data_IF_930658198510
#
_entry.id   IF_930658198510
#
_cell.length_a   1.000
_cell.length_b   1.000
_cell.length_c   1.000
_cell.angle_alpha   90.00
_cell.angle_beta   90.00
_cell.angle_gamma   90.00
#
_symmetry.space_group_name_H-M   'P 1'
#
loop_
_entity.id
_entity.type
_entity.pdbx_description
1 polymer ?
#
# COMPACT_ATOMS: atom_id res chain seq x y z
N UNK A 1 11.49 -24.71 11.89
CA UNK A 1 11.83 -23.72 10.70
C UNK A 1 10.24 -23.67 9.46
N UNK A 2 9.68 -23.16 8.93
CA UNK A 2 8.51 -23.23 7.82
C UNK A 2 9.46 -23.87 6.47
N UNK A 3 8.92 -24.33 5.57
CA UNK A 3 9.17 -24.59 4.28
C UNK A 3 8.87 -23.88 3.50
N UNK A 4 8.95 -23.80 2.22
CA UNK A 4 8.08 -22.66 0.93
C UNK A 4 6.97 -23.35 0.55
N UNK A 5 6.18 -24.15 0.87
CA UNK A 5 5.45 -24.86 1.55
C UNK A 5 4.51 -24.22 2.87
N UNK A 6 4.82 -24.07 3.28
CA UNK A 6 3.85 -23.83 4.97
C UNK A 6 4.20 -22.16 4.36
N UNK A 7 4.83 -21.65 4.13
CA UNK A 7 5.57 -19.85 3.68
C UNK A 7 4.28 -19.80 2.70
N UNK A 8 3.59 -20.38 1.11
CA UNK A 8 2.95 -20.34 0.90
C UNK A 8 1.27 -20.18 1.66
N UNK A 9 1.12 -21.60 2.41
CA UNK A 9 0.40 -22.11 2.77
C UNK A 9 0.02 -20.28 4.16
N UNK A 10 0.41 -20.33 4.61
CA UNK A 10 0.79 -18.75 5.39
C UNK A 10 0.40 -17.60 5.07
N UNK A 11 1.32 -17.53 3.57
CA UNK A 11 0.64 -16.25 3.00
C UNK A 11 -0.72 -16.22 2.67
N UNK A 12 -1.28 -17.60 1.73
CA UNK A 12 -2.88 -17.46 1.95
C UNK A 12 -3.44 -17.19 2.45
N UNK A 13 -3.38 -18.12 3.80
CA UNK A 13 -4.13 -17.89 4.98
C UNK A 13 -4.10 -16.30 5.11
N UNK A 14 -2.93 -16.15 5.64
CA UNK A 14 -3.68 -14.30 6.28
C UNK A 14 -3.94 -13.30 4.98
N UNK A 15 -4.09 -13.56 3.54
CA UNK A 15 -4.85 -13.03 2.57
C UNK A 15 -6.39 -13.48 2.80
N UNK A 16 -6.77 -14.09 3.43
CA UNK A 16 -7.91 -15.23 3.81
C UNK A 16 -8.88 -14.93 4.94
N UNK A 17 -7.73 -14.28 5.83
CA UNK A 17 -8.37 -14.47 7.48
C UNK A 17 -9.78 -13.78 7.69
N UNK A 18 -10.41 -12.66 6.76
CA UNK A 18 -11.47 -11.58 7.19
C UNK A 18 -11.69 -11.33 5.48
N UNK A 19 -12.94 -10.94 5.31
CA UNK A 19 -13.29 -10.56 4.14
C UNK A 19 -15.23 -10.82 3.66
N UNK A 20 -15.22 -9.93 2.52
CA UNK A 20 -16.77 -10.36 2.74
C UNK A 20 -17.99 -11.09 1.89
N UNK A 21 -17.08 -12.13 1.27
CA UNK A 21 -17.01 -13.23 0.42
C UNK A 21 -17.17 -14.54 1.36
N UNK A 22 -17.80 -15.68 1.20
CA UNK A 22 -17.22 -17.09 1.64
C UNK A 22 -16.15 -17.81 1.25
N UNK A 23 -15.30 -16.81 0.56
CA UNK A 23 -13.85 -17.15 0.09
C UNK A 23 -13.54 -17.09 1.36
N UNK A 24 -13.36 -16.52 2.18
CA UNK A 24 -12.48 -15.70 3.58
C UNK A 24 -13.07 -16.77 4.62
N UNK A 25 -12.06 -16.86 5.60
CA UNK A 25 -12.19 -17.79 6.54
C UNK A 25 -13.44 -17.30 7.77
N UNK A 26 -13.66 -15.89 7.48
CA UNK A 26 -14.45 -14.83 8.00
C UNK A 26 -15.06 -14.14 7.79
N UNK A 27 -16.76 -14.00 7.19
CA UNK A 27 -16.89 -13.37 6.42
C UNK A 27 -17.64 -11.73 7.02
N UNK A 28 -17.61 -10.75 7.04
CA UNK A 28 -17.29 -9.60 7.82
C UNK A 28 -17.87 -8.27 6.66
N UNK A 29 -18.40 -7.05 7.65
CA UNK A 29 -18.96 -6.42 7.12
C UNK A 29 -18.22 -5.41 6.69
N UNK A 30 -17.33 -4.98 7.05
CA UNK A 30 -16.73 -3.81 6.79
C UNK A 30 -14.95 -3.87 5.95
N UNK A 31 -14.50 -3.15 5.07
CA UNK A 31 -13.63 -3.36 4.16
C UNK A 31 -12.90 -4.60 3.78
N UNK A 32 -12.31 -5.49 3.18
CA UNK A 32 -11.33 -6.41 3.08
C UNK A 32 -10.00 -6.60 3.87
N UNK A 33 -9.15 -4.97 4.38
CA UNK A 33 -8.57 -5.53 4.97
C UNK A 33 -8.58 -5.04 6.81
N UNK A 34 -9.42 -4.40 6.83
CA UNK A 34 -9.90 -4.44 8.44
C UNK A 34 -10.81 -5.44 9.45
N UNK A 35 -10.58 -5.62 10.12
CA UNK A 35 -10.72 -6.44 11.48
C UNK A 35 -11.26 -5.65 12.49
N UNK A 36 -12.78 -5.51 12.68
CA UNK A 36 -12.65 -4.45 14.08
C UNK A 36 -12.00 -5.16 15.29
N UNK A 37 -12.10 -5.10 16.27
CA UNK A 37 -11.57 -5.10 17.48
C UNK A 37 -12.61 -6.47 17.82
N UNK A 38 -12.18 -7.61 18.79
CA UNK A 38 -13.04 -8.30 19.18
C UNK A 38 -14.19 -8.12 19.68
N UNK A 39 -13.76 -7.12 20.71
CA UNK A 39 -14.99 -6.86 21.57
C UNK A 39 -15.61 -6.30 20.74
N UNK A 40 -15.42 -5.08 19.78
CA UNK A 40 -16.53 -5.02 18.32
C UNK A 40 -17.57 -5.86 17.96
N UNK A 41 -16.67 -7.15 17.63
CA UNK A 41 -17.30 -7.86 16.66
C UNK A 41 -18.07 -9.12 17.81
N UNK A 42 -17.78 -9.26 19.32
CA UNK A 42 -18.61 -9.68 19.97
C UNK A 42 -19.83 -8.64 19.74
N UNK A 43 -19.99 -7.44 20.02
CA UNK A 43 -21.01 -6.51 20.28
C UNK A 43 -21.91 -6.73 18.96
N UNK A 44 -21.26 -6.78 17.57
CA UNK A 44 -21.58 -6.87 16.42
C UNK A 44 -22.66 -8.29 16.45
N UNK A 45 -21.89 -9.68 16.88
CA UNK A 45 -22.84 -11.19 17.00
C UNK A 45 -23.66 -10.44 17.71
N UNK A 46 -23.71 -10.39 18.99
CA UNK A 46 -24.86 -10.06 20.06
C UNK A 46 -26.30 -9.24 19.53
N UNK A 47 -26.16 -8.27 18.70
CA UNK A 47 -26.67 -7.34 18.45
C UNK A 47 -27.49 -7.69 16.80
N UNK A 48 -26.92 -8.88 16.37
CA UNK A 48 -27.37 -9.37 14.88
C UNK A 48 -27.65 -10.67 15.09
N UNK A 49 -27.60 -11.50 16.23
CA UNK A 49 -28.09 -12.32 16.55
C UNK A 49 -27.59 -13.64 15.72
N UNK A 50 -26.14 -13.10 15.48
CA UNK A 50 -25.70 -14.14 14.12
C UNK A 50 -24.19 -14.92 15.09
N UNK A 51 -23.88 -16.26 14.85
CA UNK A 51 -22.97 -17.04 14.73
C UNK A 51 -21.92 -16.87 14.28
N UNK A 52 -20.55 -17.15 14.31
CA UNK A 52 -19.50 -17.49 13.11
C UNK A 52 -19.76 -18.54 12.72
N UNK A 53 -20.01 -18.76 11.21
CA UNK A 53 -20.35 -19.89 10.43
C UNK A 53 -19.20 -20.71 10.35
N UNK A 54 -19.76 -21.91 10.54
CA UNK A 54 -18.72 -23.00 9.82
C UNK A 54 -17.52 -23.31 8.32
N UNK A 55 -16.39 -23.06 8.33
CA UNK A 55 -15.56 -22.73 7.33
C UNK A 55 -14.43 -24.01 7.08
N UNK A 56 -14.61 -24.62 6.08
CA UNK A 56 -13.47 -25.61 5.62
C UNK A 56 -12.12 -24.82 5.20
N UNK A 57 -11.23 -24.19 6.18
CA UNK A 57 -10.18 -23.64 5.97
C UNK A 57 -9.19 -23.77 4.44
N UNK A 58 -9.35 -25.89 4.56
CA UNK A 58 -8.24 -26.15 3.88
C UNK A 58 -8.71 -25.94 2.31
N UNK A 59 -10.27 -26.64 1.91
CA UNK A 59 -10.72 -26.31 1.22
C UNK A 59 -10.72 -24.32 0.44
N UNK A 60 -10.59 -23.67 1.43
CA UNK A 60 -10.19 -22.11 0.71
C UNK A 60 -8.77 -21.97 0.59
N UNK A 61 -8.13 -22.56 0.65
CA UNK A 61 -6.73 -22.42 0.57
C UNK A 61 -6.20 -23.12 -0.49
N UNK A 62 -7.00 -24.29 -0.48
CA UNK A 62 -6.71 -25.11 -1.77
C UNK A 62 -7.14 -24.55 -2.86
N UNK A 63 -8.65 -23.87 -2.62
CA UNK A 63 -9.83 -23.08 -4.13
C UNK A 63 -8.21 -22.01 -4.51
N UNK A 64 -8.11 -20.85 -3.30
CA UNK A 64 -7.40 -19.72 -3.43
C UNK A 64 -5.63 -20.03 -4.22
N UNK A 65 -4.93 -21.25 -3.49
CA UNK A 65 -3.88 -21.41 -4.14
C UNK A 65 -3.90 -21.81 -5.56
N UNK A 66 -5.37 -22.58 -5.92
CA UNK A 66 -5.33 -23.31 -7.13
C UNK A 66 -5.23 -21.95 -8.35
N UNK A 67 -6.30 -21.36 -7.68
CA UNK A 67 -6.49 -19.99 -8.55
C UNK A 67 -5.29 -18.94 -9.18
N UNK A 68 -4.18 -18.71 -8.36
CA UNK A 68 -2.48 -18.61 -8.15
C UNK A 68 -2.19 -18.65 -8.94
N UNK A 69 -1.74 -20.22 -8.94
CA UNK A 69 -1.14 -21.35 -9.68
C UNK A 69 -1.18 -21.73 -11.22
N UNK A 70 -2.52 -21.56 -11.70
CA UNK A 70 -2.79 -21.30 -12.70
C UNK A 70 -2.28 -20.20 -13.39
N UNK A 71 -3.12 -19.09 -12.89
CA UNK A 71 -2.84 -18.03 -13.52
C UNK A 71 -0.97 -17.70 -13.74
N UNK A 72 -0.50 -18.16 -12.22
CA UNK A 72 1.01 -17.99 -12.62
C UNK A 72 1.85 -18.87 -13.66
N UNK A 73 1.34 -19.77 -14.21
CA UNK A 73 1.90 -20.70 -14.97
C UNK A 73 0.98 -20.51 -16.66
N UNK A 74 0.29 -19.58 -16.72
CA UNK A 74 -0.27 -18.98 -18.02
C UNK A 74 0.91 -17.57 -18.05
N UNK A 75 1.87 -16.69 -16.94
CA UNK A 75 2.27 -15.41 -17.07
C UNK A 75 3.61 -16.24 -17.46
N UNK A 76 4.42 -17.05 -16.79
CA UNK A 76 5.79 -18.08 -16.56
C UNK A 76 6.08 -18.43 -17.43
N UNK A 77 5.53 -18.63 -18.96
CA UNK A 77 6.13 -19.38 -20.00
C UNK A 77 7.30 -18.94 -21.00
N UNK A 78 8.36 -19.36 -19.76
CA UNK A 78 9.84 -19.78 -19.92
C UNK A 78 11.03 -18.60 -19.32
N UNK A 79 9.85 -17.13 -19.27
CA UNK A 79 10.92 -16.15 -18.66
C UNK A 79 10.85 -15.98 -16.81
N UNK A 80 11.59 -16.42 -16.40
CA UNK A 80 11.63 -16.56 -15.02
C UNK A 80 12.62 -15.47 -14.71
N UNK A 81 11.39 -13.64 -14.22
CA UNK A 81 11.93 -12.76 -13.92
C UNK A 81 12.72 -13.12 -12.47
N UNK A 82 14.18 -12.74 -12.55
CA UNK A 82 14.71 -12.50 -11.67
C UNK A 82 13.55 -11.69 -10.49
N UNK A 83 13.34 -11.90 -9.35
CA UNK A 83 12.75 -10.71 -8.55
C UNK A 83 13.46 -10.88 -7.28
N UNK A 84 13.48 -9.89 -6.25
CA UNK A 84 13.90 -9.66 -5.04
C UNK A 84 12.86 -9.00 -4.19
N UNK A 85 13.09 -9.64 -2.73
CA UNK A 85 11.71 -8.90 -1.97
C UNK A 85 12.89 -9.05 -0.48
N UNK A 86 12.38 -7.50 0.03
CA UNK A 86 13.45 -7.12 1.08
C UNK A 86 12.62 -6.54 1.92
N UNK A 87 12.79 -6.66 3.66
CA UNK A 87 12.07 -5.64 4.11
C UNK A 87 12.76 -4.87 4.82
N UNK A 88 12.42 -3.43 4.33
CA UNK A 88 13.31 -2.37 4.87
C UNK A 88 12.51 -0.89 4.69
N UNK A 89 12.89 -0.15 5.57
CA UNK A 89 12.33 1.27 5.60
C UNK A 89 12.92 1.75 4.12
N UNK A 90 11.40 2.38 3.86
CA UNK A 90 11.48 3.40 2.40
C UNK A 90 12.75 4.23 2.24
N UNK A 91 12.70 4.91 3.55
CA UNK A 91 14.28 5.78 3.44
C UNK A 91 15.56 5.38 3.61
N UNK A 92 16.16 3.89 3.95
CA UNK A 92 16.91 3.09 3.85
C UNK A 92 17.02 1.88 3.26
N UNK A 93 17.19 1.99 2.33
CA UNK A 93 17.17 0.37 1.30
C UNK A 93 18.72 0.03 1.41
N UNK A 94 19.08 -0.47 2.36
CA UNK A 94 20.28 -1.11 2.51
C UNK A 94 20.68 -1.96 1.46
N UNK A 95 19.79 -2.75 0.41
CA UNK A 95 19.99 -4.12 -0.02
C UNK A 95 20.12 -3.61 -1.38
N UNK A 96 19.84 -2.15 -1.62
CA UNK A 96 19.13 -1.64 -3.07
C UNK A 96 20.63 -1.17 -3.85
N UNK A 97 21.57 -0.81 -4.22
CA UNK A 97 22.64 -0.24 -4.91
C UNK A 97 22.37 1.11 -5.43
N UNK A 98 23.23 2.02 -5.21
CA UNK A 98 22.92 3.13 -5.81
C UNK A 98 23.13 2.82 -7.67
N UNK A 99 22.35 3.68 -8.00
CA UNK A 99 22.09 3.99 -9.85
C UNK A 99 21.55 2.47 -10.44
N UNK A 100 20.78 1.84 -9.36
CA UNK A 100 20.08 0.43 -10.59
C UNK A 100 19.33 0.50 -10.58
N UNK A 101 18.31 1.37 -9.92
CA UNK A 101 16.86 1.06 -10.41
C UNK A 101 16.11 2.35 -11.27
N UNK A 102 15.44 1.68 -12.40
CA UNK A 102 15.19 2.05 -14.14
C UNK A 102 14.03 2.92 -13.72
N UNK A 103 12.84 2.32 -12.47
CA UNK A 103 11.59 2.52 -12.51
C UNK A 103 11.43 2.15 -10.95
N UNK A 104 10.63 3.25 -10.01
CA UNK A 104 10.09 3.44 -8.50
C UNK A 104 8.55 3.08 -9.04
N UNK A 105 7.40 2.85 -8.00
CA UNK A 105 6.41 2.82 -8.08
C UNK A 105 6.06 2.68 -6.98
N UNK A 106 5.60 3.76 -5.92
CA UNK A 106 4.58 3.52 -5.00
C UNK A 106 3.82 4.15 -4.28
N UNK A 107 3.44 3.79 -3.43
CA UNK A 107 2.11 5.15 -2.51
C UNK A 107 2.54 4.82 -1.19
N UNK A 108 2.39 6.49 -0.38
CA UNK A 108 3.01 6.33 0.80
C UNK A 108 2.22 6.00 1.61
N UNK A 109 2.21 6.04 2.75
CA UNK A 109 1.26 5.79 4.32
C UNK A 109 0.03 7.40 3.73
N UNK A 110 -1.26 7.27 3.73
CA UNK A 110 -2.01 8.86 3.91
C UNK A 110 -1.61 9.34 4.91
N UNK A 111 -1.51 10.47 4.76
CA UNK A 111 -1.59 11.38 5.81
C UNK A 111 -2.80 11.54 6.61
N UNK A 112 -3.13 11.06 8.10
CA UNK A 112 -4.35 11.13 9.01
C UNK A 112 -5.55 10.81 9.21
N UNK A 113 -5.50 9.39 7.46
CA UNK A 113 -6.35 8.81 7.39
C UNK A 113 -6.71 7.40 7.78
N UNK A 114 -5.42 6.57 7.54
CA UNK A 114 -5.35 5.24 8.05
C UNK A 114 -4.77 4.80 9.36
N UNK A 115 -5.62 4.42 10.22
CA UNK A 115 -4.79 3.28 11.04
C UNK A 115 -4.34 2.40 10.76
N UNK A 116 -2.97 2.42 10.47
CA UNK A 116 -2.33 1.32 9.75
C UNK A 116 -2.02 0.11 11.03
N UNK A 117 -2.08 0.62 12.18
CA UNK A 117 -1.76 -0.60 13.30
C UNK A 117 -2.77 -1.50 13.50
N UNK A 118 -3.76 -0.59 13.83
CA UNK A 118 -4.95 -1.29 14.31
C UNK A 118 -5.77 -1.57 13.07
N UNK A 119 -5.76 -1.26 11.83
CA UNK A 119 -6.37 -1.74 10.70
C UNK A 119 -5.18 -3.55 10.45
N UNK A 120 -4.41 -3.57 10.75
CA UNK A 120 -3.54 -4.88 10.25
C UNK A 120 -3.36 -6.14 11.85
N UNK A 121 -4.05 -5.44 12.89
CA UNK A 121 -3.92 -6.22 14.58
C UNK A 121 -4.00 -7.70 13.95
N UNK A 122 -5.34 -8.08 13.35
CA UNK A 122 -5.48 -9.59 12.55
C UNK A 122 -4.43 -10.21 11.94
N UNK A 123 -3.54 -9.51 11.03
CA UNK A 123 -2.69 -9.93 10.50
C UNK A 123 -1.44 -9.86 10.92
N UNK A 124 -1.19 -9.10 11.75
CA UNK A 124 -0.07 -9.15 13.18
C UNK A 124 -0.16 -10.58 14.54
N UNK A 125 -1.65 -10.22 14.60
CA UNK A 125 -1.80 -12.02 15.41
C UNK A 125 -1.29 -12.86 15.16
N UNK A 126 -1.62 -13.28 13.80
CA UNK A 126 -2.26 -14.65 12.98
C UNK A 126 -0.40 -15.18 12.89
N UNK A 127 0.38 -13.46 12.20
CA UNK A 127 1.59 -14.29 12.07
C UNK A 127 2.70 -13.60 12.91
N UNK A 128 2.23 -13.92 14.21
CA UNK A 128 3.04 -13.57 15.68
C UNK A 128 3.72 -12.45 14.98
N UNK A 129 3.30 -11.12 14.59
CA UNK A 129 3.64 -10.24 14.62
C UNK A 129 3.57 -9.34 15.86
N UNK A 130 4.65 -8.79 16.65
CA UNK A 130 3.97 -7.45 17.85
C UNK A 130 4.46 -6.53 17.05
N UNK A 131 2.99 -5.52 16.23
CA UNK A 131 2.40 -4.38 15.71
C UNK A 131 3.65 -3.11 16.55
N UNK A 132 4.37 -3.11 17.75
CA UNK A 132 4.67 -2.31 18.49
C UNK A 132 6.55 -2.13 18.25
N UNK A 133 6.98 -3.48 17.57
CA UNK A 133 8.34 -3.91 16.84
C UNK A 133 8.02 -2.91 16.16
N UNK A 134 6.99 -3.13 15.03
CA UNK A 134 7.38 -2.62 13.46
C UNK A 134 7.34 -0.91 13.46
N UNK A 135 8.20 -0.29 13.33
CA UNK A 135 8.24 1.10 12.46
C UNK A 135 7.04 1.71 11.78
N UNK A 136 5.69 1.55 12.04
CA UNK A 136 4.79 1.74 10.76
C UNK A 136 4.94 3.51 11.20
N UNK A 137 4.75 3.81 9.70
CA UNK A 137 4.50 5.21 9.37
C UNK A 137 3.20 5.92 9.42
N UNK A 138 2.62 6.57 10.39
CA UNK A 138 1.32 7.06 10.50
C UNK A 138 2.06 8.74 11.43
N UNK A 139 1.56 9.72 10.32
CA UNK A 139 2.30 11.23 10.63
C UNK A 139 0.39 11.73 10.55
N UNK A 140 0.26 12.84 11.74
CA UNK A 140 -0.87 13.81 11.28
C UNK A 140 -0.56 14.89 11.07
N UNK A 141 0.75 15.26 11.09
CA UNK A 141 0.94 17.00 10.61
C UNK A 141 1.66 16.76 9.41
N UNK A 142 1.03 18.09 8.63
CA UNK A 142 1.73 17.39 7.34
C UNK A 142 3.44 18.24 7.07
N UNK A 143 4.04 18.67 8.26
CA UNK A 143 5.29 18.87 8.08
C UNK A 143 5.89 17.70 7.99
N UNK A 144 5.35 16.85 9.49
CA UNK A 144 6.27 15.73 9.60
C UNK A 144 6.28 14.78 8.13
N UNK A 145 4.79 14.79 7.84
CA UNK A 145 5.00 13.96 6.72
C UNK A 145 5.82 14.11 5.40
N UNK A 146 5.71 15.39 5.27
CA UNK A 146 7.14 15.62 3.99
C UNK A 146 7.68 15.81 4.71
N UNK A 147 8.75 15.70 5.85
CA UNK A 147 9.79 15.23 5.87
C UNK A 147 10.37 14.06 5.96
N UNK A 148 9.70 13.32 6.21
CA UNK A 148 9.45 11.80 5.86
C UNK A 148 9.29 11.58 4.51
N UNK A 149 8.52 12.36 4.00
CA UNK A 149 8.55 12.03 2.04
C UNK A 149 9.90 12.41 1.28
N UNK A 150 10.44 13.10 1.84
CA UNK A 150 11.33 13.96 1.93
C UNK A 150 12.44 13.17 2.08
N UNK A 151 12.73 12.75 2.40
CA UNK A 151 13.61 11.65 3.54
C UNK A 151 13.63 10.16 2.34
N UNK A 152 12.53 9.76 2.74
CA UNK A 152 12.22 8.57 1.27
C UNK A 152 12.56 8.71 -0.31
N UNK A 153 12.15 10.01 -0.61
CA UNK A 153 12.57 10.69 -1.52
C UNK A 153 14.39 10.98 -2.45
N UNK A 154 14.72 11.43 -1.15
CA UNK A 154 16.11 11.68 -1.19
C UNK A 154 16.79 9.82 -1.39
N UNK A 155 16.37 9.39 -1.17
CA UNK A 155 16.62 7.48 -0.94
C UNK A 155 16.44 6.51 -2.16
N UNK A 156 15.51 7.05 -2.60
CA UNK A 156 15.01 6.63 -3.89
C UNK A 156 15.88 7.00 -5.21
N UNK A 157 16.35 8.71 -4.93
CA UNK A 157 17.03 9.36 -5.94
C UNK A 157 18.63 8.73 -5.73
N UNK A 158 18.67 8.41 -4.31
CA UNK A 158 20.07 7.51 -4.53
C UNK A 158 19.98 6.00 -5.36
N UNK A 159 19.07 5.44 -5.26
CA UNK A 159 18.65 4.06 -6.07
C UNK A 159 18.91 4.51 -7.50
N UNK A 160 17.83 4.99 -7.73
CA UNK A 160 17.94 5.07 -9.58
C UNK A 160 18.68 5.60 -10.47
N UNK A 161 18.92 4.90 -11.53
CA UNK A 161 20.03 5.37 -12.14
C UNK A 161 19.90 7.03 -12.99
N UNK A 162 20.82 7.60 -13.86
CA UNK A 162 20.25 8.40 -13.97
C UNK A 162 19.12 8.52 -15.37
N UNK A 163 18.28 9.49 -15.38
CA UNK A 163 17.31 9.47 -16.31
C UNK A 163 16.11 8.55 -15.81
N UNK A 164 16.13 7.53 -14.51
CA UNK A 164 15.17 6.48 -14.14
C UNK A 164 14.10 7.74 -13.29
N UNK A 165 13.21 6.76 -13.50
CA UNK A 165 11.75 7.40 -12.94
C UNK A 165 11.04 7.30 -11.46
N UNK A 166 10.37 7.98 -10.80
CA UNK A 166 9.61 7.72 -9.94
C UNK A 166 8.72 8.17 -10.41
N UNK A 167 7.05 7.36 -10.30
CA UNK A 167 5.60 7.24 -10.01
C UNK A 167 5.26 7.10 -8.28
N UNK A 168 4.90 8.74 -7.91
CA UNK A 168 5.05 8.58 -6.45
C UNK A 168 3.15 8.75 -6.33
N UNK A 169 2.21 7.85 -5.61
CA UNK A 169 0.83 7.73 -5.88
C UNK A 169 0.62 8.40 -4.50
N UNK A 170 -0.57 9.75 -4.46
CA UNK A 170 -1.20 9.99 -3.17
C UNK A 170 -2.44 10.42 -3.53
N UNK A 171 -3.43 10.55 -2.81
CA UNK A 171 -4.67 10.49 -2.46
C UNK A 171 -5.20 12.15 -2.17
N UNK A 172 -6.09 12.95 -2.27
CA UNK A 172 -6.79 13.77 -2.05
C UNK A 172 -6.83 13.79 -0.02
N UNK A 173 -6.45 14.70 0.88
CA UNK A 173 -6.80 14.52 2.21
C UNK A 173 -7.40 15.44 2.50
N UNK A 174 -8.09 15.39 3.79
CA UNK A 174 -8.70 16.24 4.73
C UNK A 174 -9.93 17.04 3.56
N UNK A 175 -11.05 15.75 3.29
CA UNK A 175 -11.85 16.38 2.20
C UNK A 175 -11.32 17.48 0.73
N UNK A 176 -10.51 17.20 0.41
CA UNK A 176 -9.47 18.21 -0.59
C UNK A 176 -9.10 19.13 -0.11
N UNK A 177 -8.99 19.84 1.29
CA UNK A 177 -8.55 20.95 1.63
C UNK A 177 -6.75 20.59 1.45
N UNK A 178 -6.40 19.42 1.48
CA UNK A 178 -4.82 19.18 1.13
C UNK A 178 -4.30 18.84 -0.07
N UNK A 179 -3.69 19.38 -0.47
CA UNK A 179 -3.43 19.03 -1.88
C UNK A 179 -1.76 17.97 -1.78
N UNK A 180 -1.87 17.08 -1.40
CA UNK A 180 -0.39 16.13 -1.35
C UNK A 180 0.73 16.31 -2.47
N UNK A 181 -0.26 16.29 -3.40
CA UNK A 181 0.68 16.12 -4.93
C UNK A 181 1.40 17.43 -4.96
N UNK A 182 1.14 18.34 -4.64
CA UNK A 182 1.89 19.94 -4.73
C UNK A 182 3.16 19.92 -3.45
N UNK A 183 2.71 19.50 -1.86
CA UNK A 183 3.74 18.73 -1.18
C UNK A 183 4.55 18.05 -1.66
N UNK A 184 4.10 17.05 -2.16
CA UNK A 184 5.13 15.78 -2.99
C UNK A 184 6.19 16.35 -4.18
N UNK A 185 5.47 17.22 -4.91
CA UNK A 185 6.24 17.58 -5.56
C UNK A 185 7.38 18.51 -5.21
N UNK A 186 7.61 19.16 -4.17
CA UNK A 186 8.29 20.20 -3.50
C UNK A 186 9.43 19.33 -2.65
N UNK A 187 9.04 18.11 -2.11
CA UNK A 187 9.44 17.43 -1.72
C UNK A 187 10.29 16.35 -2.11
N UNK A 188 9.78 16.25 -3.83
CA UNK A 188 11.00 15.49 -4.60
C UNK A 188 12.07 16.88 -5.08
N UNK A 189 11.90 17.83 -5.26
CA UNK A 189 12.50 18.62 -5.36
C UNK A 189 13.74 18.54 -4.61
N UNK A 190 13.27 19.00 -3.06
CA UNK A 190 14.42 18.77 -2.22
C UNK A 190 15.19 17.71 -2.04
N UNK A 191 14.82 16.29 -2.59
CA UNK A 191 15.42 15.27 -2.90
C UNK A 191 16.48 15.34 -3.93
N UNK A 192 16.57 16.23 -4.79
CA UNK A 192 17.38 16.20 -6.01
C UNK A 192 16.48 15.47 -7.63
N UNK A 193 15.21 15.64 -6.90
CA UNK A 193 14.21 14.77 -8.46
C UNK A 193 13.78 15.41 -9.15
N UNK A 194 13.39 15.60 -10.55
CA UNK A 194 12.40 16.42 -11.42
C UNK A 194 11.21 16.27 -11.33
N UNK A 195 10.22 16.70 -10.56
CA UNK A 195 8.69 16.58 -10.60
C UNK A 195 8.35 17.13 -12.81
N UNK A 196 7.74 15.69 -13.27
CA UNK A 196 8.00 16.18 -14.54
C UNK A 196 5.80 16.39 -15.05
N UNK A 197 5.01 15.60 -14.31
CA UNK A 197 3.77 15.59 -14.56
C UNK A 197 3.12 15.21 -13.13
N UNK A 198 1.88 15.53 -13.34
CA UNK A 198 0.86 15.05 -12.18
C UNK A 198 0.04 14.33 -12.77
N UNK A 199 -0.34 13.22 -12.93
CA UNK A 199 -1.44 12.06 -13.35
C UNK A 199 -2.73 12.22 -12.87
N UNK A 200 -3.26 12.83 -13.02
CA UNK A 200 -4.95 12.65 -12.59
C UNK A 200 -6.05 11.40 -12.68
N UNK A 201 -6.24 10.61 -12.28
CA UNK A 201 -6.89 9.19 -11.96
C UNK A 201 -8.47 9.84 -11.88
N UNK A 202 -9.14 10.74 -12.32
CA UNK A 202 -10.88 10.63 -11.76
C UNK A 202 -11.27 9.12 -12.23
N UNK A 203 -12.26 8.82 -11.02
CA UNK A 203 -13.15 7.79 -11.04
C UNK A 203 -14.94 8.69 -11.07
N UNK A 204 -15.31 7.97 -11.53
CA UNK A 204 -16.70 8.65 -11.76
C UNK A 204 -17.83 8.29 -10.18
N UNK A 205 -16.63 7.43 -9.49
CA UNK A 205 -16.96 6.20 -8.10
C UNK A 205 -16.30 6.33 -7.21
N UNK A 206 -16.72 6.44 -5.70
CA UNK A 206 -16.12 5.99 -4.76
C UNK A 206 -15.50 5.02 -4.56
N UNK A 207 -14.69 4.15 -4.90
CA UNK A 207 -14.69 2.89 -4.33
C UNK A 207 -14.38 2.91 -2.78
N UNK A 208 -14.10 3.77 -1.82
CA UNK A 208 -14.23 3.56 -0.79
C UNK A 208 -15.35 3.74 -0.07
N UNK A 209 -16.52 4.16 -0.43
CA UNK A 209 -17.74 3.95 -0.14
C UNK A 209 -17.66 3.83 1.38
N UNK A 210 -18.51 4.60 2.37
CA UNK A 210 -18.66 4.30 3.24
C UNK A 210 -17.55 3.87 4.41
N UNK A 211 -16.82 3.70 3.68
CA UNK A 211 -15.00 3.85 4.64
C UNK A 211 -14.71 4.84 4.91
N UNK A 212 -13.91 4.98 5.90
CA UNK A 212 -12.87 5.64 6.62
C UNK A 212 -13.60 7.30 6.80
N UNK A 213 -15.42 7.27 6.45
CA UNK A 213 -16.06 7.94 7.70
C UNK A 213 -16.09 9.08 5.91
N UNK A 214 -15.81 8.57 4.65
CA UNK A 214 -16.28 9.30 3.09
C UNK A 214 -18.02 8.77 2.87
N UNK A 215 -18.72 9.50 2.30
CA UNK A 215 -19.80 9.79 2.56
C UNK A 215 -20.10 9.65 0.47
N UNK A 216 -20.68 9.00 -0.21
CA UNK A 216 -20.66 8.42 -1.35
C UNK A 216 -21.04 9.60 -2.18
N UNK A 217 -21.93 9.97 -2.04
CA UNK A 217 -22.80 10.74 -2.46
C UNK A 217 -22.81 12.39 -2.38
N UNK A 218 -21.63 12.87 -1.66
CA UNK A 218 -21.34 14.01 -1.55
C UNK A 218 -20.21 14.83 -1.56
N UNK A 219 -19.54 14.48 -1.32
CA UNK A 219 -17.85 14.74 -1.17
C UNK A 219 -16.70 13.84 -1.15
N UNK A 220 -16.67 12.64 -1.91
CA UNK A 220 -15.46 11.64 -1.99
C UNK A 220 -14.68 12.14 -3.11
N UNK A 221 -13.21 12.33 -2.78
CA UNK A 221 -12.49 12.21 -4.18
C UNK A 221 -12.42 11.47 -4.42
N UNK A 222 -12.45 11.13 -5.59
CA UNK A 222 -12.28 10.34 -6.70
C UNK A 222 -10.92 10.19 -7.48
N UNK A 223 -10.14 11.30 -7.13
CA UNK A 223 -8.98 11.32 -7.70
C UNK A 223 -7.74 10.33 -6.91
N UNK A 224 -6.81 9.76 -7.68
CA UNK A 224 -5.92 9.28 -7.50
C UNK A 224 -4.50 10.67 -7.86
N UNK A 225 -3.73 10.80 -7.74
CA UNK A 225 -2.69 11.66 -8.34
C UNK A 225 -1.52 11.12 -8.00
N UNK A 226 -0.89 10.72 -9.62
CA UNK A 226 0.49 10.33 -9.47
C UNK A 226 1.77 11.55 -9.46
N UNK A 227 2.17 11.80 -9.24
CA UNK A 227 3.48 12.81 -9.00
C UNK A 227 4.44 11.85 -10.13
N UNK A 228 4.92 12.51 -11.32
CA UNK A 228 5.87 11.85 -11.31
C UNK A 228 7.53 12.51 -11.80
N UNK A 229 8.15 12.04 -10.93
CA UNK A 229 9.78 12.31 -11.35
C UNK A 229 10.45 11.60 -11.90
N UNK A 230 11.52 12.93 -12.25
CA UNK A 230 12.79 12.12 -13.34
C UNK A 230 14.29 12.57 -12.24
N UNK A 231 14.86 11.27 -12.11
CA UNK A 231 16.32 11.92 -11.89
C UNK A 231 17.20 12.27 -13.36
N UNK A 232 17.82 13.69 -12.58
CA UNK A 232 18.54 14.32 -14.13
C UNK A 232 19.66 12.84 -14.75
N UNK A 233 19.63 13.20 -16.15
CA UNK A 233 20.69 12.43 -16.87
C UNK A 233 22.08 13.00 -16.94
N UNK A 234 22.88 12.42 -16.79
CA UNK A 234 24.23 12.91 -17.50
C UNK A 234 24.69 13.69 -18.67
N UNK A 235 23.39 13.50 -19.15
CA UNK A 235 23.29 14.57 -21.00
C UNK A 235 22.38 15.47 -21.19
N UNK A 236 22.20 16.26 -19.51
CA UNK A 236 21.87 17.86 -20.28
C UNK A 236 20.07 17.73 -19.80
N UNK A 237 19.47 17.09 -18.95
CA UNK A 237 17.72 17.34 -18.93
C UNK A 237 17.86 17.83 -17.82
N UNK A 238 17.96 19.67 -17.76
CA UNK A 238 17.73 20.00 -16.53
C UNK A 238 16.52 19.95 -16.42
N UNK A 239 16.30 19.73 -14.75
CA UNK A 239 14.86 20.71 -14.03
C UNK A 239 13.95 21.61 -14.67
N UNK A 240 12.95 21.61 -15.53
CA UNK A 240 12.24 22.79 -16.21
C UNK A 240 12.04 23.45 -14.71
N UNK A 241 12.68 24.92 -14.56
CA UNK A 241 12.03 25.81 -13.38
C UNK A 241 10.49 26.04 -13.77
N UNK A 242 9.87 25.75 -13.15
CA UNK A 242 8.33 26.06 -13.39
C UNK A 242 8.39 27.45 -12.87
N UNK A 243 7.68 28.73 -13.17
CA UNK A 243 7.86 29.90 -12.57
C UNK A 243 6.89 29.72 -11.64
#
# INVERSE_FOLDING_TARGET
KLDEVDLWIQMIATNRLTGHSPGFFSVYTMPPNQAVSLASQKKINLNRNQTAPERDVRKLILKKSKALLLKSAMILNGNRLDHFVAVESANNLKTVMDDSVSLVVTSPPFLDVVDYKGDNWLRCWFNQIDPESVAIWGYRSLDDWSAAMTACLKELHRVLKPGGWVAFEVGEVRKGSVSLEESVAICGRAAGLCPEAILINAQDFTKTAHCWGVNNQSKGTNTNRIVCFRKESKMGHKCRTVP
#
